data_IF_792423876200
#
_entry.id   IF_792423876200
#
_cell.length_a   1.000
_cell.length_b   1.000
_cell.length_c   1.000
_cell.angle_alpha   90.00
_cell.angle_beta   90.00
_cell.angle_gamma   90.00
#
_symmetry.space_group_name_H-M   'P 1'
#
loop_
_entity.id
_entity.type
_entity.pdbx_description
1 polymer ?
#
# COMPACT_ATOMS: atom_id res chain seq x y z
N UNK A 1 0.26 -1.76 -0.06
CA UNK A 1 -0.69 -0.30 -0.07
C UNK A 1 -1.75 -0.28 -1.18
N UNK A 2 -3.08 -0.10 -0.88
CA UNK A 2 -3.55 0.14 -1.46
C UNK A 2 -3.55 1.61 -1.99
N UNK A 3 -3.66 2.21 -3.29
CA UNK A 3 -3.23 3.39 -3.76
C UNK A 3 -4.23 3.91 -4.84
N UNK A 4 -4.32 5.23 -5.13
CA UNK A 4 -4.91 5.94 -5.77
C UNK A 4 -4.11 7.27 -6.90
N UNK A 5 -3.98 7.35 -7.88
CA UNK A 5 -3.33 8.77 -8.58
C UNK A 5 -4.36 9.63 -8.48
N UNK A 6 -5.44 9.69 -8.24
CA UNK A 6 -6.40 11.12 -8.35
C UNK A 6 -7.13 11.52 -6.70
N UNK A 7 -6.12 11.42 -5.82
CA UNK A 7 -6.17 11.66 -4.14
C UNK A 7 -5.37 12.53 -3.86
N UNK A 8 -5.85 13.08 -2.90
CA UNK A 8 -5.37 14.45 -2.18
C UNK A 8 -3.56 13.69 -1.38
N UNK A 9 -3.81 13.11 -0.86
CA UNK A 9 -2.55 11.46 -0.26
C UNK A 9 -1.92 11.58 -1.36
N UNK A 10 -1.88 11.38 -2.53
CA UNK A 10 -1.02 10.51 -3.31
C UNK A 10 0.15 10.97 -3.58
N UNK A 11 0.66 12.68 -3.96
CA UNK A 11 1.57 13.20 -4.04
C UNK A 11 2.97 12.53 -2.61
N UNK A 12 2.66 13.04 -1.56
CA UNK A 12 3.02 12.73 0.06
C UNK A 12 3.48 11.00 -0.24
N UNK A 13 2.32 10.13 -0.32
CA UNK A 13 2.31 8.93 -0.36
C UNK A 13 3.52 8.19 -1.51
N UNK A 14 3.03 8.54 -2.47
CA UNK A 14 4.17 8.07 -3.44
C UNK A 14 5.69 8.31 -2.95
N UNK A 15 5.59 9.74 -3.15
CA UNK A 15 7.14 9.91 -2.79
C UNK A 15 8.15 9.46 -1.96
N UNK A 16 7.64 9.28 -0.57
CA UNK A 16 7.67 8.84 0.11
C UNK A 16 7.92 7.40 0.43
N UNK A 17 7.33 6.55 -0.39
CA UNK A 17 7.22 4.65 -0.27
C UNK A 17 8.52 4.63 -1.45
N UNK A 18 8.12 5.63 -2.84
CA UNK A 18 9.47 5.65 -3.44
C UNK A 18 11.03 5.63 -3.00
N UNK A 19 10.84 6.60 -1.94
CA UNK A 19 12.24 6.79 -0.80
C UNK A 19 12.37 6.02 -0.34
N UNK A 20 11.31 5.06 0.50
CA UNK A 20 11.29 4.27 1.57
C UNK A 20 11.96 2.75 0.89
N UNK A 21 11.56 2.70 -0.05
CA UNK A 21 11.76 1.46 -1.38
C UNK A 21 13.25 1.28 -1.82
N UNK A 22 13.42 3.10 -2.34
CA UNK A 22 15.09 2.97 -2.80
C UNK A 22 16.32 2.74 -1.91
N UNK A 23 15.73 3.09 -1.00
CA UNK A 23 16.45 2.83 0.80
C UNK A 23 16.48 1.27 1.06
N UNK A 24 15.60 0.67 1.29
CA UNK A 24 15.79 -1.01 1.94
C UNK A 24 15.27 -1.85 0.96
N UNK A 25 15.24 -1.96 -0.46
CA UNK A 25 14.93 -2.33 -1.78
C UNK A 25 16.41 -3.98 -1.85
N UNK A 26 17.23 -4.03 -1.17
CA UNK A 26 18.55 -4.12 -1.13
C UNK A 26 18.58 -5.20 0.09
N UNK A 27 18.18 -4.68 0.89
CA UNK A 27 17.63 -5.29 2.55
C UNK A 27 16.30 -6.20 2.45
N UNK A 28 15.64 -6.76 1.56
CA UNK A 28 14.81 -7.62 1.43
C UNK A 28 13.27 -7.12 2.03
N UNK A 29 12.70 -5.76 1.60
CA UNK A 29 11.94 -4.80 1.55
C UNK A 29 11.38 -4.97 0.87
N UNK A 30 10.27 -4.94 0.62
CA UNK A 30 9.32 -5.17 -0.76
C UNK A 30 7.96 -3.99 -0.74
N UNK A 31 7.12 -3.38 -1.52
CA UNK A 31 6.02 -2.32 -1.58
C UNK A 31 5.30 -3.59 -2.46
N UNK A 32 4.39 -3.60 -2.23
CA UNK A 32 3.10 -4.63 -2.77
C UNK A 32 2.05 -3.29 -3.05
N UNK A 33 1.81 -2.34 -4.05
CA UNK A 33 1.22 -1.33 -4.35
C UNK A 33 -0.35 -2.05 -5.21
N UNK A 34 -1.70 -1.89 -4.95
CA UNK A 34 -2.45 -2.12 -5.37
C UNK A 34 -3.92 -1.00 -5.87
N UNK A 35 -3.60 -0.70 -7.13
CA UNK A 35 -4.40 0.35 -7.26
C UNK A 35 -6.01 -0.38 -7.26
N UNK A 36 -6.80 0.73 -6.36
CA UNK A 36 -8.37 0.75 -6.22
C UNK A 36 -9.04 1.95 -6.20
N UNK A 37 -10.20 1.45 -7.19
CA UNK A 37 -11.09 2.58 -7.35
C UNK A 37 -12.46 3.00 -6.56
N UNK A 38 -12.78 1.81 -5.49
CA UNK A 38 -13.33 2.04 -4.59
C UNK A 38 -13.53 2.94 -3.66
N UNK A 39 -12.98 4.18 -3.37
CA UNK A 39 -12.60 5.25 -2.95
C UNK A 39 -12.97 6.43 -3.48
N UNK A 40 -13.94 7.23 -3.77
CA UNK A 40 -14.21 8.46 -4.26
C UNK A 40 -13.59 8.64 -5.64
N UNK A 41 -14.02 7.39 -7.04
CA UNK A 41 -13.41 7.07 -8.17
C UNK A 41 -12.29 7.47 -8.26
N UNK A 42 -11.08 7.97 -7.19
CA UNK A 42 -9.73 8.12 -7.69
C UNK A 42 -8.83 7.49 -8.28
N UNK A 43 -9.43 6.39 -9.11
CA UNK A 43 -8.12 5.54 -9.65
C UNK A 43 -8.98 4.71 -11.40
N UNK A 44 -9.48 5.93 -11.81
CA UNK A 44 -10.28 6.21 -12.59
C UNK A 44 -9.29 4.85 -13.94
N UNK A 45 -8.43 5.56 -14.38
CA UNK A 45 -7.32 4.74 -15.43
C UNK A 45 -7.62 3.09 -15.55
N UNK A 46 -7.01 2.44 -16.70
CA UNK A 46 -6.63 1.49 -16.75
C UNK A 46 -5.39 1.19 -16.11
N UNK A 47 -5.05 -0.59 -16.04
CA UNK A 47 -4.07 -0.71 -15.33
C UNK A 47 -2.40 -0.27 -15.80
N UNK A 48 -2.40 -0.18 -17.21
CA UNK A 48 -1.58 0.52 -17.63
C UNK A 48 -0.85 1.94 -17.58
N UNK A 49 -1.95 2.64 -17.61
CA UNK A 49 -1.72 4.20 -17.52
C UNK A 49 -1.74 4.44 -15.62
N UNK A 50 -2.20 3.72 -15.31
CA UNK A 50 -1.89 3.66 -13.36
C UNK A 50 -0.28 3.39 -13.73
N UNK A 51 0.35 2.15 -13.98
CA UNK A 51 1.84 2.16 -13.99
C UNK A 51 2.21 2.95 -14.56
N UNK A 52 2.27 3.61 -15.59
CA UNK A 52 2.86 4.55 -16.22
C UNK A 52 2.73 5.78 -15.21
N UNK A 53 1.62 6.24 -14.59
CA UNK A 53 1.66 7.68 -13.74
C UNK A 53 1.96 6.87 -12.58
N UNK A 54 2.45 6.24 -12.04
CA UNK A 54 3.38 6.01 -10.99
C UNK A 54 4.88 6.04 -11.03
N UNK A 55 5.28 5.09 -11.87
CA UNK A 55 6.71 4.98 -12.72
C UNK A 55 7.34 6.25 -13.22
N UNK A 56 6.84 7.16 -13.91
CA UNK A 56 6.82 8.52 -14.24
C UNK A 56 6.85 9.60 -13.58
N UNK A 57 6.08 9.70 -12.70
CA UNK A 57 5.51 10.83 -11.88
C UNK A 57 6.56 10.64 -10.50
N UNK A 58 6.36 9.72 -10.25
CA UNK A 58 7.02 8.81 -9.05
C UNK A 58 8.14 8.28 -8.84
N UNK A 59 8.52 7.96 -9.78
CA UNK A 59 10.44 6.70 -9.98
C UNK A 59 9.54 5.90 -9.14
N UNK A 60 8.14 5.23 -9.05
CA UNK A 60 8.13 3.93 -8.25
C UNK A 60 8.47 2.49 -9.34
N UNK A 61 9.99 2.10 -8.28
CA UNK A 61 10.39 0.98 -9.09
C UNK A 61 9.42 -0.33 -8.26
N UNK A 62 8.99 0.20 -7.28
CA UNK A 62 8.57 -1.40 -6.67
C UNK A 62 6.68 -1.57 -7.41
N UNK A 63 6.36 -3.01 -6.92
CA UNK A 63 5.82 -3.74 -8.56
C UNK A 63 4.36 -2.81 -8.28
N UNK A 64 3.74 -2.29 -8.88
CA UNK A 64 2.31 -1.83 -9.28
C UNK A 64 1.58 -2.71 -9.75
N UNK A 65 0.61 -3.76 -9.01
CA UNK A 65 -0.30 -4.82 -9.78
C UNK A 65 -1.65 -4.40 -10.47
N UNK A 66 -2.61 -4.72 -11.24
CA UNK A 66 -3.59 -4.65 -11.43
C UNK A 66 -4.22 -3.88 -10.36
N UNK A 67 -5.73 -3.39 -10.96
CA UNK A 67 -6.49 -2.69 -10.03
C UNK A 67 -7.37 -3.61 -9.30
N UNK A 68 -7.80 -3.97 -8.42
CA UNK A 68 -8.06 -4.99 -7.47
C UNK A 68 -9.27 -4.14 -5.98
N UNK A 69 -10.18 -4.84 -6.20
CA UNK A 69 -11.27 -4.50 -4.95
C UNK A 69 -10.78 -4.69 -3.06
N UNK A 70 -10.59 -3.84 -2.77
CA UNK A 70 -9.87 -4.08 -1.46
C UNK A 70 -11.43 -4.16 -0.13
N UNK A 71 -12.61 -3.86 -0.49
CA UNK A 71 -13.83 -4.18 -0.03
C UNK A 71 -14.94 -4.93 -0.67
N UNK A 72 -15.65 -5.37 0.20
CA UNK A 72 -16.92 -5.86 -0.35
C UNK A 72 -17.23 -6.82 -0.74
N UNK A 73 -17.85 -7.86 -1.34
CA UNK A 73 -17.83 -9.07 -2.49
C UNK A 73 -17.00 -9.39 -3.20
N UNK A 74 -16.67 -8.73 -3.94
CA UNK A 74 -15.49 -9.01 -4.61
C UNK A 74 -13.52 -9.06 -4.24
N UNK A 75 -13.84 -8.64 -2.64
CA UNK A 75 -12.41 -8.54 -1.90
C UNK A 75 -11.63 -9.12 -2.38
N UNK A 76 -10.35 -9.02 -3.14
CA UNK A 76 -9.60 -9.80 -3.39
C UNK A 76 -8.76 -10.63 -2.25
N UNK A 77 -8.39 -12.03 -2.80
CA UNK A 77 -7.87 -12.54 -1.70
C UNK A 77 -6.90 -11.99 -0.18
N UNK A 78 -5.96 -11.47 -1.19
CA UNK A 78 -4.89 -10.74 -0.32
C UNK A 78 -4.87 -9.79 0.73
N UNK A 79 -6.42 -9.12 0.43
CA UNK A 79 -7.30 -7.84 1.62
C UNK A 79 -8.00 -8.51 2.51
N UNK A 80 -8.37 -9.57 2.34
CA UNK A 80 -9.29 -10.68 2.79
C UNK A 80 -8.37 -11.20 4.04
N UNK A 81 -7.28 -11.50 3.53
CA UNK A 81 -6.45 -11.67 4.53
C UNK A 81 -5.68 -11.07 5.45
N UNK A 82 -4.93 -9.33 4.49
CA UNK A 82 -4.50 -8.58 5.67
C UNK A 82 -5.53 -8.07 6.20
N UNK A 83 -6.95 -7.61 6.14
CA UNK A 83 -8.19 -7.63 6.96
C UNK A 83 -8.63 -7.86 8.30
N UNK A 84 -8.11 -9.31 8.15
CA UNK A 84 -9.04 -10.45 9.55
C UNK A 84 -7.72 -10.21 10.11
N UNK A 85 -6.29 -10.37 9.74
CA UNK A 85 -4.99 -10.48 10.43
C UNK A 85 -4.58 -9.44 11.83
N UNK A 86 -5.21 -8.37 10.96
CA UNK A 86 -4.93 -6.80 11.91
C UNK A 86 -5.79 -6.56 12.67
N UNK A 87 -6.66 -7.69 13.77
CA UNK A 87 -7.35 -7.87 15.15
C UNK A 87 -7.91 -6.19 15.41
N UNK A 88 -8.95 -5.71 15.01
CA UNK A 88 -9.96 -4.66 15.65
C UNK A 88 -10.91 -5.17 15.39
N UNK A 89 -12.19 -4.32 16.83
CA UNK A 89 -13.58 -4.60 17.02
C UNK A 89 -14.14 -3.95 16.10
N UNK A 90 -13.54 -2.75 15.14
CA UNK A 90 -13.85 -1.48 14.23
C UNK A 90 -13.76 -2.07 13.07
N UNK A 91 -14.45 -3.32 12.18
CA UNK A 91 -14.87 -3.22 11.24
C UNK A 91 -13.84 -3.56 9.81
N UNK A 92 -13.93 -4.77 9.73
CA UNK A 92 -12.24 -5.46 8.71
C UNK A 92 -12.87 -4.73 7.13
N UNK A 93 -13.13 -2.90 7.27
CA UNK A 93 -12.62 -2.44 5.43
C UNK A 93 -11.71 -1.93 5.94
N UNK A 94 -11.22 -1.29 4.86
CA UNK A 94 -9.94 -0.68 4.21
C UNK A 94 -11.00 0.73 4.13
N UNK A 95 -10.74 1.85 5.07
CA UNK A 95 -11.17 3.17 4.97
C UNK A 95 -11.22 4.39 4.16
N UNK A 96 -9.60 4.25 3.41
CA UNK A 96 -9.59 4.78 2.33
C UNK A 96 -8.27 4.20 1.60
N UNK A 97 -8.33 5.32 0.38
CA UNK A 97 -6.61 5.30 -0.20
C UNK A 97 -5.51 5.29 0.55
N UNK A 98 -4.53 4.62 0.41
CA UNK A 98 -3.27 4.84 1.33
C UNK A 98 -3.24 4.36 2.60
N UNK A 99 -4.01 3.06 2.87
CA UNK A 99 -3.65 2.37 3.68
C UNK A 99 -2.55 1.36 3.44
N UNK A 100 -1.94 0.72 4.66
CA UNK A 100 -1.00 0.21 4.43
C UNK A 100 -1.03 -0.93 5.58
N UNK A 101 -0.67 -1.93 5.56
CA UNK A 101 -0.06 -2.93 6.10
C UNK A 101 1.40 -3.42 6.23
N UNK A 102 2.01 -3.65 7.43
CA UNK A 102 3.17 -4.41 7.11
C UNK A 102 2.94 -6.23 7.76
N UNK A 103 4.12 -6.35 6.85
CA UNK A 103 4.01 -7.88 6.79
C UNK A 103 5.61 -8.21 6.95
N UNK A 104 5.73 -9.57 7.68
CA UNK A 104 7.49 -9.56 8.34
C UNK A 104 7.31 -11.13 7.31
N UNK A 105 8.55 -11.01 7.18
CA UNK A 105 9.01 -12.99 6.33
C UNK A 105 8.57 -14.06 6.80
N UNK A 106 7.98 -14.01 7.73
CA UNK A 106 6.71 -15.43 7.79
C UNK A 106 5.66 -15.09 7.21
N UNK A 107 5.13 -13.91 6.61
CA UNK A 107 3.63 -13.47 6.23
C UNK A 107 2.59 -13.34 7.35
N UNK A 108 3.33 -12.77 8.25
CA UNK A 108 2.04 -12.30 9.72
C UNK A 108 2.42 -11.04 9.01
N UNK A 109 1.17 -10.47 9.60
CA UNK A 109 0.86 -9.06 9.46
C UNK A 109 1.17 -8.30 11.14
N UNK A 110 2.50 -7.50 10.48
CA UNK A 110 2.43 -6.62 11.90
C UNK A 110 2.01 -5.74 12.41
N UNK A 111 1.19 -4.90 11.80
CA UNK A 111 0.96 -3.66 11.94
C UNK A 111 0.37 -3.27 10.64
N UNK A 112 -0.94 -2.17 10.88
CA UNK A 112 -2.02 -2.01 10.18
C UNK A 112 -2.16 -0.11 10.10
N UNK A 113 -1.58 0.45 9.18
CA UNK A 113 -2.01 1.92 9.62
C UNK A 113 -2.31 2.50 8.76
N UNK A 114 -3.15 3.77 9.35
CA UNK A 114 -4.50 4.39 8.69
C UNK A 114 -3.88 5.12 7.26
N UNK A 115 -4.61 5.65 6.53
CA UNK A 115 -4.17 6.45 5.28
C UNK A 115 -3.23 7.41 5.59
N UNK A 116 -3.73 8.50 6.61
CA UNK A 116 -2.74 9.56 7.18
C UNK A 116 -1.52 9.26 7.92
N UNK A 117 -0.76 7.90 8.38
CA UNK A 117 -0.06 8.06 8.23
C UNK A 117 0.81 8.03 7.72
N UNK A 118 2.07 9.13 7.96
CA UNK A 118 3.31 9.19 6.52
C UNK A 118 3.45 7.53 6.40
N UNK A 119 4.46 7.32 5.42
CA UNK A 119 5.08 6.22 5.27
C UNK A 119 6.70 6.22 6.02
N UNK A 120 7.33 8.04 6.06
CA UNK A 120 8.26 8.37 6.52
C UNK A 120 8.23 7.40 8.47
N UNK A 121 6.80 8.01 8.71
CA UNK A 121 6.51 7.68 10.15
C UNK A 121 6.74 5.93 10.44
N UNK A 122 6.06 4.88 9.20
CA UNK A 122 6.71 3.55 9.18
C UNK A 122 8.17 3.09 9.08
N UNK A 123 8.95 4.04 8.58
CA UNK A 123 10.32 3.50 8.59
C UNK A 123 10.85 3.16 9.50
N UNK A 124 10.81 3.68 10.43
CA UNK A 124 11.61 2.85 12.27
C UNK A 124 10.49 1.32 12.59
N UNK A 125 9.33 1.09 11.72
CA UNK A 125 9.08 -0.64 12.07
C UNK A 125 9.64 -1.85 11.20
N UNK A 126 10.01 -0.73 9.43
CA UNK A 126 10.60 -1.42 8.47
C UNK A 126 11.71 -1.85 9.53
N UNK A 127 12.85 -0.76 9.93
CA UNK A 127 14.13 -1.21 10.37
C UNK A 127 14.15 -2.41 11.36
N UNK A 128 12.86 -2.54 12.02
CA UNK A 128 13.16 -3.43 13.37
C UNK A 128 13.15 -4.95 12.17
N UNK A 129 12.65 -5.39 10.58
CA UNK A 129 12.20 -6.20 10.23
C UNK A 129 13.13 -6.40 9.47
N UNK A 130 14.14 -5.96 8.76
CA UNK A 130 15.15 -5.70 7.57
C UNK A 130 16.43 -5.97 8.24
N UNK A 131 16.59 -5.76 9.71
CA UNK A 131 18.09 -5.53 10.28
C UNK A 131 18.38 -7.01 11.37
N UNK A 132 17.33 -8.01 10.72
CA UNK A 132 17.38 -9.02 11.34
C UNK A 132 17.95 -10.54 10.80
#
# INVERSE_FOLDING_TARGET
>A
VNVASQCGLTPSNYSELSHLYEKYKTQGFEILAFPCNQFGGQEPGSNPEIKEFACTRFKAEFPIFDKVDVNGPNTAPVYQFLKSSAGGFLGDLVKWNFEKFLVDKNGKVIERYPPTTSPFQIEKDIQKLVVA
#
